data_IF_957029675044
#
_entry.id   IF_957029675044
#
_cell.length_a   1.000
_cell.length_b   1.000
_cell.length_c   1.000
_cell.angle_alpha   90.00
_cell.angle_beta   90.00
_cell.angle_gamma   90.00
#
_symmetry.space_group_name_H-M   'P 1'
#
loop_
_entity.id
_entity.type
_entity.pdbx_description
1 polymer ?
#
# COMPACT_ATOMS: atom_id res chain seq x y z
N UNK A 1 2.77 -7.56 -63.67
CA UNK A 1 3.28 -8.62 -63.87
C UNK A 1 2.17 -9.79 -62.41
N UNK A 2 1.52 -11.01 -63.08
CA UNK A 2 0.41 -11.20 -62.22
C UNK A 2 0.96 -11.56 -60.84
N UNK A 3 -0.35 -10.87 -59.95
CA UNK A 3 -2.04 -11.66 -59.79
C UNK A 3 -1.90 -13.37 -59.59
N UNK A 4 -2.55 -13.48 -58.01
CA UNK A 4 -3.39 -14.76 -57.84
C UNK A 4 -3.58 -14.53 -55.87
N UNK A 5 -4.55 -14.63 -55.10
CA UNK A 5 -5.48 -14.65 -55.13
C UNK A 5 -6.11 -16.08 -54.93
N UNK A 6 -6.65 -16.34 -53.69
CA UNK A 6 -8.37 -16.96 -53.31
C UNK A 6 -8.31 -18.50 -53.38
N UNK A 7 -8.53 -18.64 -52.36
CA UNK A 7 -9.71 -20.21 -52.53
C UNK A 7 -9.71 -21.42 -52.99
N UNK A 8 -10.23 -22.52 -52.03
CA UNK A 8 -11.14 -22.49 -51.48
C UNK A 8 -11.71 -24.35 -51.09
N UNK A 9 -12.88 -24.62 -50.87
CA UNK A 9 -13.19 -26.14 -50.53
C UNK A 9 -12.71 -27.10 -50.08
N UNK A 10 -13.24 -28.45 -49.66
CA UNK A 10 -14.69 -29.12 -49.66
C UNK A 10 -14.24 -30.31 -49.24
N UNK A 11 -15.46 -30.77 -48.85
CA UNK A 11 -17.03 -30.85 -48.67
C UNK A 11 -17.22 -32.55 -48.77
N UNK A 12 -18.29 -32.77 -47.24
CA UNK A 12 -19.09 -34.27 -47.52
C UNK A 12 -18.90 -35.79 -48.00
N UNK A 13 -19.23 -36.52 -48.08
CA UNK A 13 -20.45 -37.14 -47.51
C UNK A 13 -21.02 -38.45 -46.35
N UNK A 14 -21.68 -38.29 -46.13
CA UNK A 14 -22.29 -39.66 -45.51
C UNK A 14 -21.94 -40.67 -44.65
N UNK A 15 -22.79 -41.88 -44.39
CA UNK A 15 -23.54 -42.04 -43.35
C UNK A 15 -23.73 -43.82 -43.12
N UNK A 16 -23.83 -43.78 -41.89
CA UNK A 16 -24.34 -45.46 -41.60
C UNK A 16 -25.05 -45.82 -40.05
N UNK A 17 -26.20 -46.40 -40.34
CA UNK A 17 -26.88 -47.44 -39.17
C UNK A 17 -27.35 -46.83 -38.19
N UNK A 18 -28.38 -46.57 -37.34
CA UNK A 18 -29.73 -46.64 -36.34
C UNK A 18 -29.90 -47.62 -35.76
N UNK A 19 -30.99 -47.99 -35.26
CA UNK A 19 -31.25 -47.39 -34.37
C UNK A 19 -31.08 -47.50 -32.88
N UNK A 20 -31.99 -46.72 -31.27
CA UNK A 20 -33.48 -46.34 -31.20
C UNK A 20 -33.11 -46.06 -30.08
N UNK A 21 -34.33 -45.09 -29.28
CA UNK A 21 -35.52 -45.33 -29.52
C UNK A 21 -36.42 -43.70 -29.45
N UNK A 22 -37.41 -43.83 -28.75
CA UNK A 22 -38.48 -42.66 -28.40
C UNK A 22 -39.26 -43.02 -27.26
N UNK A 23 -40.07 -41.93 -26.62
CA UNK A 23 -40.73 -41.34 -26.90
C UNK A 23 -41.13 -39.47 -27.06
N UNK A 24 -41.60 -38.78 -27.70
CA UNK A 24 -42.00 -37.39 -28.39
C UNK A 24 -42.53 -37.22 -27.01
N UNK A 25 -42.26 -35.40 -26.84
CA UNK A 25 -43.71 -34.47 -26.63
C UNK A 25 -42.93 -32.97 -27.38
N UNK A 26 -44.09 -32.96 -28.69
CA UNK A 26 -44.12 -31.70 -29.25
C UNK A 26 -44.39 -30.48 -28.56
N UNK A 27 -44.36 -29.00 -28.84
CA UNK A 27 -44.61 -28.06 -29.12
C UNK A 27 -43.64 -27.21 -30.13
N UNK A 28 -44.41 -26.52 -30.71
CA UNK A 28 -43.54 -24.94 -31.01
C UNK A 28 -42.85 -24.08 -30.64
N UNK A 29 -41.92 -23.36 -30.78
CA UNK A 29 -41.29 -21.85 -31.06
C UNK A 29 -41.63 -21.03 -32.21
N UNK A 30 -42.05 -20.44 -32.38
CA UNK A 30 -42.55 -19.17 -33.44
C UNK A 30 -41.04 -18.36 -33.25
N UNK A 31 -40.32 -18.55 -34.53
CA UNK A 31 -39.95 -17.43 -34.92
C UNK A 31 -40.09 -16.56 -36.11
N UNK A 32 -40.45 -14.77 -35.45
CA UNK A 32 -40.17 -14.17 -36.35
C UNK A 32 -39.23 -13.54 -36.95
N UNK A 33 -38.46 -13.38 -38.26
CA UNK A 33 -37.44 -12.83 -38.82
C UNK A 33 -37.97 -10.97 -39.10
N UNK A 34 -36.56 -10.39 -39.10
CA UNK A 34 -36.29 -9.19 -38.76
C UNK A 34 -35.31 -8.78 -38.43
N UNK A 35 -35.12 -7.67 -39.70
CA UNK A 35 -33.07 -6.89 -39.30
C UNK A 35 -32.71 -6.44 -38.08
N UNK A 36 -31.46 -6.81 -37.71
CA UNK A 36 -30.50 -5.85 -36.96
C UNK A 36 -30.43 -4.62 -36.65
N UNK A 37 -31.24 -4.12 -36.08
CA UNK A 37 -31.05 -2.53 -35.57
C UNK A 37 -31.33 -2.74 -34.15
N UNK A 38 -30.52 -1.64 -33.49
CA UNK A 38 -30.51 -1.71 -32.31
C UNK A 38 -29.46 -2.59 -30.93
N UNK A 39 -28.67 -3.16 -31.28
CA UNK A 39 -28.15 -3.45 -29.70
C UNK A 39 -28.05 -2.74 -28.83
N UNK A 40 -29.64 -3.24 -27.80
CA UNK A 40 -29.66 -2.27 -26.62
C UNK A 40 -29.02 -3.63 -25.48
N UNK A 41 -28.44 -2.94 -24.94
CA UNK A 41 -27.25 -3.07 -23.66
C UNK A 41 -28.44 -3.48 -22.97
N UNK A 42 -29.15 -4.31 -22.40
CA UNK A 42 -29.77 -4.36 -20.81
C UNK A 42 -29.03 -4.95 -20.28
N UNK A 43 -28.44 -3.67 -19.57
CA UNK A 43 -27.96 -4.38 -17.72
C UNK A 43 -28.99 -4.63 -17.02
N UNK A 44 -29.32 -6.15 -16.79
CA UNK A 44 -30.15 -6.93 -16.14
C UNK A 44 -29.88 -7.31 -14.87
N UNK A 45 -29.58 -5.69 -14.40
CA UNK A 45 -29.17 -6.26 -12.14
C UNK A 45 -29.93 -7.26 -11.85
N UNK A 46 -28.88 -8.38 -12.01
CA UNK A 46 -30.19 -9.64 -10.45
C UNK A 46 -28.72 -9.65 -9.38
N UNK A 47 -29.79 -8.79 -8.56
CA UNK A 47 -29.15 -8.73 -7.18
C UNK A 47 -29.13 -9.83 -6.66
N UNK A 48 -28.30 -10.42 -6.68
CA UNK A 48 -28.31 -12.11 -6.15
C UNK A 48 -28.04 -11.56 -4.92
N UNK A 49 -29.21 -11.68 -4.06
CA UNK A 49 -29.46 -11.98 -2.56
C UNK A 49 -28.56 -12.79 -1.81
N UNK A 50 -27.32 -12.85 -1.83
CA UNK A 50 -26.72 -13.23 -0.74
C UNK A 50 -26.81 -12.54 0.77
N UNK A 51 -27.26 -13.09 1.62
CA UNK A 51 -27.47 -12.86 2.74
C UNK A 51 -26.19 -12.36 3.16
N UNK A 52 -25.24 -11.41 2.93
CA UNK A 52 -24.45 -10.65 3.81
C UNK A 52 -24.00 -11.58 5.33
N UNK A 53 -23.18 -12.72 5.51
CA UNK A 53 -23.32 -13.88 6.17
C UNK A 53 -22.93 -13.19 7.55
N UNK A 54 -23.24 -13.55 8.77
CA UNK A 54 -22.93 -12.86 10.29
C UNK A 54 -21.66 -13.13 9.98
N UNK A 55 -20.50 -12.33 9.59
CA UNK A 55 -19.12 -11.96 9.86
C UNK A 55 -18.99 -11.18 10.77
N UNK A 56 -18.92 -11.77 11.81
CA UNK A 56 -18.39 -11.34 13.67
C UNK A 56 -17.45 -9.78 13.27
N UNK A 57 -16.85 -8.77 14.02
CA UNK A 57 -16.11 -7.78 13.06
C UNK A 57 -15.27 -7.77 12.62
N UNK A 58 -14.66 -7.17 11.79
CA UNK A 58 -13.52 -7.46 10.79
C UNK A 58 -11.88 -7.09 11.99
N UNK A 59 -11.73 -7.76 11.63
CA UNK A 59 -10.01 -7.52 12.23
C UNK A 59 -9.68 -5.89 12.77
N UNK A 60 -9.76 -5.17 11.58
CA UNK A 60 -9.66 -3.48 11.50
C UNK A 60 -10.88 -3.26 12.55
N UNK A 61 -12.46 -3.54 12.33
CA UNK A 61 -13.26 -2.88 13.33
C UNK A 61 -13.01 -3.38 14.70
N UNK A 62 -12.46 -4.54 15.05
CA UNK A 62 -11.89 -4.91 16.32
C UNK A 62 -10.56 -4.18 16.90
N UNK A 63 -9.55 -3.84 15.91
CA UNK A 63 -8.58 -3.16 16.16
C UNK A 63 -8.93 -1.25 16.55
N UNK A 64 -9.92 -1.14 15.75
CA UNK A 64 -10.26 0.61 15.71
C UNK A 64 -11.61 0.50 16.91
N UNK A 65 -11.87 -0.14 17.74
CA UNK A 65 -13.03 -0.39 18.93
C UNK A 65 -12.19 -0.53 20.23
N UNK A 66 -10.38 -0.96 19.65
CA UNK A 66 -9.12 -0.69 21.25
C UNK A 66 -8.64 0.76 20.65
N UNK A 67 -9.00 1.44 19.59
CA UNK A 67 -7.80 2.40 19.83
C UNK A 67 -9.17 3.82 20.50
N UNK A 68 -10.33 3.04 20.75
CA UNK A 68 -11.54 3.99 21.53
C UNK A 68 -11.43 4.42 22.79
N UNK A 69 -11.01 5.79 22.71
CA UNK A 69 -10.51 6.27 24.46
C UNK A 69 -12.02 6.29 25.20
N UNK A 70 -12.67 6.29 24.83
CA UNK A 70 -14.08 6.25 25.33
C UNK A 70 -14.45 5.10 26.32
N UNK A 71 -13.53 3.28 25.47
CA UNK A 71 -14.00 2.54 25.92
C UNK A 71 -12.37 2.02 26.78
N UNK A 72 -11.14 2.94 27.04
CA UNK A 72 -10.62 2.64 27.89
C UNK A 72 -10.61 2.93 29.52
N UNK A 73 -9.81 1.92 30.21
CA UNK A 73 -9.79 1.70 31.48
C UNK A 73 -9.54 2.82 32.31
N UNK A 74 -9.87 3.32 33.36
CA UNK A 74 -10.33 5.12 34.04
C UNK A 74 -8.67 5.21 34.20
N UNK A 75 -7.92 4.31 34.36
CA UNK A 75 -6.52 4.45 34.94
C UNK A 75 -5.74 5.09 33.97
N UNK A 76 -5.86 4.58 32.48
CA UNK A 76 -4.94 4.95 31.30
C UNK A 76 -5.33 6.08 31.21
N UNK A 77 -6.85 7.17 31.24
CA UNK A 77 -7.17 8.13 31.33
C UNK A 77 -7.24 9.13 32.11
N UNK A 78 -6.66 8.89 33.54
CA UNK A 78 -6.42 9.73 34.88
C UNK A 78 -5.16 10.64 34.61
N UNK A 79 -4.43 10.51 33.91
CA UNK A 79 -3.42 11.58 33.33
C UNK A 79 -4.11 12.70 32.96
N UNK A 80 -3.81 13.85 33.05
CA UNK A 80 -3.95 14.91 31.95
C UNK A 80 -3.34 15.21 31.13
N UNK A 81 -3.74 15.30 29.80
CA UNK A 81 -2.99 15.19 28.36
C UNK A 81 -2.14 16.88 28.57
N UNK A 82 -1.13 16.14 28.44
CA UNK A 82 0.54 17.18 29.03
C UNK A 82 1.48 17.48 27.46
N UNK A 83 1.88 18.48 26.32
CA UNK A 83 2.51 18.92 25.83
C UNK A 83 3.31 17.95 25.65
N UNK A 84 3.69 16.77 24.60
CA UNK A 84 5.09 16.14 24.83
C UNK A 84 6.14 17.24 24.84
N UNK A 85 7.27 17.12 25.59
CA UNK A 85 8.50 18.05 25.32
C UNK A 85 10.03 17.25 25.30
N UNK A 86 10.05 16.58 24.24
CA UNK A 86 11.38 15.65 24.22
C UNK A 86 13.01 16.64 24.71
N UNK A 87 13.50 15.92 25.76
CA UNK A 87 14.59 16.62 26.17
C UNK A 87 15.71 16.17 25.29
N UNK A 88 15.51 15.19 24.58
CA UNK A 88 16.87 14.49 23.79
C UNK A 88 16.29 14.58 22.29
N UNK A 89 16.97 13.97 21.09
CA UNK A 89 16.49 13.96 19.83
C UNK A 89 17.75 12.58 19.22
N UNK A 90 17.54 11.78 18.90
CA UNK A 90 18.36 11.14 17.88
C UNK A 90 18.37 11.87 16.50
N UNK A 91 20.14 11.81 16.09
CA UNK A 91 20.09 11.96 14.97
C UNK A 91 20.77 11.52 14.47
N UNK A 92 19.58 10.86 13.27
CA UNK A 92 19.93 9.53 12.37
C UNK A 92 20.90 10.02 11.23
N UNK A 93 22.38 10.05 11.21
CA UNK A 93 22.82 10.02 9.66
C UNK A 93 23.01 8.90 8.78
N UNK A 94 22.78 9.07 7.38
CA UNK A 94 23.03 8.21 6.38
C UNK A 94 23.85 8.75 5.41
N UNK A 95 24.86 8.78 5.09
CA UNK A 95 25.95 9.06 4.74
C UNK A 95 24.99 8.86 2.61
N UNK A 96 25.29 9.94 2.46
CA UNK A 96 24.97 10.17 0.80
C UNK A 96 26.07 10.78 -0.20
N UNK A 97 26.65 10.03 -0.84
CA UNK A 97 27.95 10.19 -1.84
C UNK A 97 27.53 11.37 -3.02
N UNK A 98 28.50 11.78 -2.85
CA UNK A 98 28.53 13.33 -3.90
C UNK A 98 29.81 14.23 -3.30
N UNK A 99 29.94 15.53 -4.09
CA UNK A 99 30.25 16.68 -3.64
C UNK A 99 30.31 17.56 -2.43
N UNK A 100 28.82 17.37 -2.57
CA UNK A 100 27.88 18.16 -2.02
C UNK A 100 28.41 19.40 -1.73
N UNK A 101 28.27 20.19 -3.13
CA UNK A 101 28.44 21.64 -3.44
C UNK A 101 27.53 22.60 -2.63
N UNK A 102 26.29 22.00 -2.57
CA UNK A 102 25.13 23.08 -1.64
C UNK A 102 24.35 21.99 0.01
N UNK A 103 25.58 21.53 0.59
CA UNK A 103 25.58 20.35 1.73
C UNK A 103 26.18 21.30 2.86
N UNK A 104 25.24 21.92 3.80
CA UNK A 104 24.99 22.87 5.08
C UNK A 104 26.37 22.32 5.96
N UNK A 105 27.29 23.24 6.58
CA UNK A 105 28.08 22.82 7.73
C UNK A 105 27.19 22.21 8.78
N UNK A 106 27.39 20.96 9.35
CA UNK A 106 26.85 20.25 10.83
C UNK A 106 27.16 21.05 11.73
N UNK A 107 26.12 21.70 13.07
CA UNK A 107 26.68 22.64 13.72
C UNK A 107 26.54 21.95 15.32
N UNK A 108 26.94 20.57 15.13
CA UNK A 108 26.93 19.94 16.75
C UNK A 108 28.22 18.71 16.15
N UNK A 109 28.42 17.02 16.98
CA UNK A 109 29.67 16.82 17.09
C UNK A 109 29.45 15.85 15.77
N UNK A 110 30.82 15.21 15.59
CA UNK A 110 30.61 14.97 13.98
C UNK A 110 29.54 13.65 13.60
N UNK A 111 28.75 13.86 12.86
CA UNK A 111 27.36 12.72 12.39
C UNK A 111 28.28 11.00 12.20
N UNK A 112 29.66 11.00 12.14
CA UNK A 112 30.33 9.42 11.65
C UNK A 112 30.60 8.66 12.76
N UNK A 113 30.99 9.48 14.05
CA UNK A 113 30.99 8.84 15.24
C UNK A 113 30.29 7.90 16.11
N UNK A 114 28.89 7.74 15.84
CA UNK A 114 27.85 7.28 16.21
C UNK A 114 27.89 5.70 16.49
N UNK A 115 26.81 5.41 16.93
CA UNK A 115 26.60 3.79 16.96
C UNK A 115 25.47 3.81 15.55
N UNK A 116 25.75 2.27 14.72
CA UNK A 116 24.62 2.03 14.08
C UNK A 116 22.85 1.53 14.96
N UNK A 117 22.34 2.40 14.54
CA UNK A 117 21.02 2.29 14.45
C UNK A 117 19.51 2.56 13.59
N UNK A 118 18.70 2.22 13.65
CA UNK A 118 17.64 2.50 12.60
C UNK A 118 17.67 2.95 11.18
N UNK A 119 18.73 2.26 10.58
CA UNK A 119 19.16 2.16 9.23
C UNK A 119 20.05 3.52 8.96
N UNK A 120 20.92 4.18 9.91
CA UNK A 120 21.79 4.98 10.30
C UNK A 120 22.73 5.04 10.90
N UNK A 121 23.58 5.93 11.06
CA UNK A 121 24.41 6.75 12.29
C UNK A 121 23.62 7.17 13.45
N UNK A 122 23.56 6.91 14.23
CA UNK A 122 22.72 7.28 15.47
C UNK A 122 23.54 8.20 16.26
N UNK A 123 23.31 9.73 16.87
CA UNK A 123 24.04 10.49 17.83
C UNK A 123 23.10 10.99 18.24
N UNK A 124 23.49 10.92 19.68
CA UNK A 124 22.03 11.78 20.62
C UNK A 124 22.44 13.10 20.94
N UNK A 125 21.52 14.05 20.59
CA UNK A 125 21.78 15.70 21.02
C UNK A 125 20.38 16.37 21.93
N UNK A 126 20.76 16.93 22.76
CA UNK A 126 20.07 17.67 23.12
C UNK A 126 18.64 18.66 22.37
N UNK A 127 17.70 18.48 22.21
CA UNK A 127 16.96 18.85 21.37
C UNK A 127 16.83 20.18 21.09
N UNK A 128 16.97 21.04 22.14
CA UNK A 128 17.31 22.48 22.20
C UNK A 128 18.14 22.83 21.66
N UNK A 129 19.12 22.12 20.75
CA UNK A 129 20.30 22.20 19.91
C UNK A 129 20.61 21.65 18.80
N UNK A 130 19.47 20.64 18.39
CA UNK A 130 19.41 20.45 16.90
C UNK A 130 18.95 21.20 16.11
N UNK A 131 19.51 21.46 14.84
CA UNK A 131 19.27 22.82 14.00
C UNK A 131 17.86 21.90 12.95
N UNK A 132 17.02 22.75 12.57
CA UNK A 132 15.72 22.37 11.87
C UNK A 132 16.09 21.56 10.43
N UNK A 133 16.14 20.37 10.36
CA UNK A 133 16.53 19.74 9.30
C UNK A 133 14.94 18.81 8.75
N UNK A 134 14.52 19.03 7.39
CA UNK A 134 13.76 18.77 6.34
C UNK A 134 14.14 17.84 5.32
N UNK A 135 13.52 16.99 4.63
CA UNK A 135 13.94 16.46 3.40
C UNK A 135 14.51 17.08 2.61
N UNK A 136 15.56 16.94 1.39
CA UNK A 136 16.36 17.63 1.08
C UNK A 136 17.27 18.62 1.10
N UNK A 137 17.39 18.60 3.04
CA UNK A 137 18.44 19.43 3.39
C UNK A 137 19.69 18.57 3.58
N UNK A 138 21.07 18.64 2.88
CA UNK A 138 21.91 17.92 2.56
C UNK A 138 22.78 18.53 3.71
N UNK A 139 23.53 18.21 4.33
CA UNK A 139 24.46 18.29 5.65
C UNK A 139 26.31 18.03 5.16
N UNK A 140 27.25 18.48 5.75
CA UNK A 140 28.22 17.82 6.14
C UNK A 140 29.40 18.08 7.17
N UNK A 141 29.76 16.98 7.26
CA UNK A 141 30.58 16.92 8.91
C UNK A 141 31.83 16.48 8.05
N UNK A 142 33.14 16.42 8.84
CA UNK A 142 33.86 15.56 8.51
C UNK A 142 34.78 15.38 6.99
N UNK A 143 34.15 16.41 6.20
CA UNK A 143 34.45 15.79 4.84
C UNK A 143 32.76 15.08 3.97
N UNK A 144 32.87 14.30 4.41
CA UNK A 144 31.86 13.95 4.01
C UNK A 144 30.13 14.23 4.15
N UNK A 145 29.49 13.50 3.26
CA UNK A 145 27.81 14.67 3.18
C UNK A 145 26.63 13.31 3.44
N UNK A 146 26.11 14.01 4.22
CA UNK A 146 25.15 13.50 4.94
C UNK A 146 23.21 13.74 4.61
N UNK A 147 22.47 12.82 4.63
CA UNK A 147 21.09 12.82 4.52
C UNK A 147 20.88 12.87 6.21
N UNK A 148 20.02 13.83 7.06
CA UNK A 148 19.73 13.40 8.23
C UNK A 148 18.35 13.54 8.69
N UNK A 149 17.85 12.33 9.39
CA UNK A 149 16.57 12.30 10.25
C UNK A 149 16.78 12.48 11.22
N UNK A 150 15.67 13.30 11.74
CA UNK A 150 15.88 13.83 13.42
C UNK A 150 14.25 12.98 13.74
N UNK A 151 14.96 12.24 15.03
CA UNK A 151 13.99 11.47 15.85
C UNK A 151 13.84 11.42 16.97
N UNK A 152 12.88 12.45 17.96
CA UNK A 152 12.89 12.82 19.37
C UNK A 152 12.63 11.23 19.92
N UNK A 153 13.49 11.29 20.98
CA UNK A 153 13.07 10.26 21.95
C UNK A 153 12.07 9.72 22.31
N UNK A 154 11.36 8.85 22.93
CA UNK A 154 9.77 8.55 23.30
C UNK A 154 9.85 8.91 24.78
N UNK A 155 9.16 8.97 26.02
CA UNK A 155 8.72 8.33 27.06
C UNK A 155 9.32 6.91 27.51
N UNK A 156 10.71 6.44 28.33
CA UNK A 156 10.98 5.40 28.22
C UNK A 156 12.48 5.01 27.50
N UNK A 157 12.64 5.59 26.21
CA UNK A 157 13.42 5.32 25.68
C UNK A 157 14.79 6.58 26.10
N UNK A 158 16.14 6.26 25.86
CA UNK A 158 16.94 6.99 26.51
C UNK A 158 18.81 7.15 25.93
N UNK A 159 18.65 6.12 24.70
CA UNK A 159 20.08 5.57 24.30
C UNK A 159 19.50 5.09 22.84
N UNK A 160 20.62 5.15 21.55
CA UNK A 160 20.42 4.90 20.13
C UNK A 160 20.23 3.46 19.92
N UNK A 161 20.29 2.99 20.78
CA UNK A 161 19.91 1.34 20.98
C UNK A 161 18.61 0.93 21.44
N UNK A 162 17.88 1.88 21.71
CA UNK A 162 16.64 1.78 22.26
C UNK A 162 15.34 1.88 20.84
N UNK A 163 15.97 1.73 19.51
CA UNK A 163 15.72 2.23 18.18
C UNK A 163 15.96 1.57 17.07
N UNK A 164 16.44 0.36 17.35
CA UNK A 164 16.68 -1.07 16.58
C UNK A 164 15.52 -2.18 16.54
#
# INVERSE_FOLDING_TARGET
MFCAALAACGGGPGTSGPPASAPSASTASPSPSGEPEGERLVLRWRRTGGVAGVGGPSAEAAFLKRLDPDGWPPADLAAPPRPYVPERTAVLAGEIGGDGADARPWPLGPLGDGVRAAGGVCTLAPTVKVPGTAPGIVWRSEGEVYSVRLRPLLPGESSCADLD
#
